data_IF_806864672851
#
_entry.id   IF_806864672851
#
_cell.length_a   1.000
_cell.length_b   1.000
_cell.length_c   1.000
_cell.angle_alpha   90.00
_cell.angle_beta   90.00
_cell.angle_gamma   90.00
#
_symmetry.space_group_name_H-M   'P 1'
#
loop_
_entity.id
_entity.type
_entity.pdbx_description
1 polymer ?
#
# COMPACT_ATOMS: atom_id res chain seq x y z
N UNK A 1 31.15 -7.87 -38.85
CA UNK A 1 30.26 -6.51 -38.64
C UNK A 1 29.09 -7.24 -38.81
N UNK A 2 28.19 -7.33 -37.59
CA UNK A 2 26.68 -7.82 -37.52
C UNK A 2 25.91 -7.17 -36.29
N UNK A 3 24.92 -6.24 -36.96
CA UNK A 3 24.40 -5.70 -36.28
C UNK A 3 23.19 -6.70 -36.04
N UNK A 4 22.62 -6.95 -34.23
CA UNK A 4 21.78 -7.52 -34.12
C UNK A 4 20.74 -6.68 -33.20
N UNK A 5 20.05 -6.16 -33.88
CA UNK A 5 18.60 -5.46 -33.12
C UNK A 5 17.65 -6.14 -32.41
N UNK A 6 18.14 -6.57 -31.61
CA UNK A 6 16.93 -8.00 -30.96
C UNK A 6 15.98 -6.96 -29.75
N UNK A 7 15.26 -6.17 -30.37
CA UNK A 7 14.28 -5.42 -28.89
C UNK A 7 13.46 -6.53 -28.51
N UNK A 8 14.38 -6.36 -26.94
CA UNK A 8 13.42 -7.38 -25.19
C UNK A 8 11.87 -6.60 -25.23
N UNK A 9 11.39 -7.51 -25.88
CA UNK A 9 9.72 -7.12 -25.15
C UNK A 9 9.65 -7.49 -23.93
N UNK A 10 9.39 -6.46 -22.93
CA UNK A 10 8.89 -7.06 -21.47
C UNK A 10 7.89 -6.91 -21.34
N UNK A 11 7.03 -8.20 -20.83
CA UNK A 11 5.90 -8.95 -20.75
C UNK A 11 5.54 -7.97 -19.72
N UNK A 12 4.41 -7.28 -20.07
CA UNK A 12 3.73 -6.41 -19.06
C UNK A 12 3.25 -6.90 -17.28
N UNK A 13 3.85 -5.15 -16.86
CA UNK A 13 3.20 -5.58 -15.26
C UNK A 13 1.78 -6.06 -15.06
N UNK A 14 1.52 -7.15 -14.80
CA UNK A 14 0.23 -7.77 -13.75
C UNK A 14 -0.07 -7.23 -12.66
N UNK A 15 -0.60 -5.80 -13.09
CA UNK A 15 -1.38 -4.97 -11.20
C UNK A 15 -1.64 -6.39 -10.53
N UNK A 16 -0.97 -6.56 -9.55
CA UNK A 16 -1.55 -7.29 -8.09
C UNK A 16 -2.68 -6.54 -7.91
N UNK A 17 -3.93 -7.39 -8.13
CA UNK A 17 -5.15 -7.13 -7.36
C UNK A 17 -4.92 -7.37 -5.74
N UNK A 18 -4.84 -6.62 -5.32
CA UNK A 18 -5.06 -6.43 -3.62
C UNK A 18 -6.32 -6.14 -3.35
N UNK A 19 -7.37 -5.85 -3.93
CA UNK A 19 -8.60 -6.02 -3.62
C UNK A 19 -9.65 -6.91 -3.12
N UNK A 20 -8.47 -8.60 -3.07
CA UNK A 20 -9.46 -9.45 -3.35
C UNK A 20 -9.36 -9.63 -1.29
N UNK A 21 -8.77 -9.31 -0.83
CA UNK A 21 -8.15 -9.69 0.78
C UNK A 21 -9.36 -9.18 1.67
N UNK A 22 -10.12 -8.02 1.38
CA UNK A 22 -10.95 -7.58 2.35
C UNK A 22 -12.04 -7.69 2.49
N UNK A 23 -12.84 -8.08 1.76
CA UNK A 23 -14.12 -8.78 1.51
C UNK A 23 -14.76 -9.95 2.35
N UNK A 24 -14.83 -9.72 3.22
CA UNK A 24 -15.79 -9.93 4.47
C UNK A 24 -15.33 -9.49 6.05
N UNK A 25 -16.51 -8.68 6.65
CA UNK A 25 -17.54 -8.28 7.74
C UNK A 25 -18.44 -7.26 7.16
N UNK A 26 -20.15 -8.26 7.58
CA UNK A 26 -20.86 -7.37 7.50
C UNK A 26 -21.34 -7.49 8.79
N UNK A 27 -22.44 -6.38 9.25
CA UNK A 27 -22.84 -6.07 9.86
C UNK A 27 -24.10 -4.93 9.91
N UNK A 28 -24.84 -5.33 9.22
CA UNK A 28 -26.30 -4.25 9.25
C UNK A 28 -26.57 -3.84 11.23
N UNK A 29 -27.07 -2.73 11.41
CA UNK A 29 -27.95 -1.98 11.05
C UNK A 29 -27.97 -0.48 11.83
N UNK A 30 -27.89 0.84 11.44
CA UNK A 30 -27.94 1.88 11.72
C UNK A 30 -27.48 3.20 11.19
N UNK A 31 -28.60 3.60 10.48
CA UNK A 31 -28.69 4.69 8.91
C UNK A 31 -28.03 6.03 9.91
N UNK A 32 -27.21 6.28 8.97
CA UNK A 32 -27.58 7.91 8.64
C UNK A 32 -26.25 9.01 8.98
N UNK A 33 -25.73 8.44 8.78
CA UNK A 33 -24.29 9.60 8.22
C UNK A 33 -23.31 9.61 6.77
N UNK A 34 -23.64 8.65 5.72
CA UNK A 34 -22.68 7.75 5.35
C UNK A 34 -22.81 8.44 3.10
N UNK A 35 -22.92 9.63 3.52
CA UNK A 35 -22.86 10.50 2.65
C UNK A 35 -21.84 11.46 2.27
N UNK A 36 -20.69 11.75 3.04
CA UNK A 36 -19.54 12.68 3.12
C UNK A 36 -18.53 11.63 2.05
N UNK A 37 -18.63 11.42 0.47
CA UNK A 37 -17.93 10.65 -0.01
C UNK A 37 -16.23 10.16 0.42
N UNK A 38 -15.39 9.29 1.14
CA UNK A 38 -14.35 8.20 0.51
C UNK A 38 -13.07 9.64 0.74
N UNK A 39 -13.07 10.53 1.55
CA UNK A 39 -12.22 11.71 1.22
C UNK A 39 -11.66 11.53 2.29
N UNK A 40 -11.19 10.96 3.45
CA UNK A 40 -10.49 11.25 4.75
C UNK A 40 -10.46 9.48 5.68
N UNK A 41 -10.25 8.32 5.02
CA UNK A 41 -10.30 7.14 5.56
C UNK A 41 -9.19 7.09 7.03
N UNK A 42 -9.85 6.37 7.80
CA UNK A 42 -9.61 6.10 9.68
C UNK A 42 -10.11 7.64 10.16
N UNK A 43 -10.90 8.90 9.57
CA UNK A 43 -10.95 10.24 10.48
C UNK A 43 -11.69 9.73 11.51
N UNK A 44 -12.09 8.04 11.67
CA UNK A 44 -12.80 7.78 12.83
C UNK A 44 -12.52 7.26 14.23
N UNK A 45 -11.10 6.75 13.76
CA UNK A 45 -10.05 6.67 14.70
C UNK A 45 -9.69 7.32 15.35
N UNK A 46 -8.67 7.35 16.50
CA UNK A 46 -7.63 8.64 16.94
C UNK A 46 -6.03 8.10 16.02
N UNK A 47 -5.69 9.84 16.03
CA UNK A 47 -4.40 9.35 15.12
C UNK A 47 -3.16 8.14 15.12
N UNK A 48 -3.35 7.71 16.87
CA UNK A 48 -2.14 6.72 16.88
C UNK A 48 -2.67 5.36 16.33
N UNK A 49 -3.65 5.62 16.64
CA UNK A 49 -4.37 3.97 16.01
C UNK A 49 -4.36 3.99 14.44
N UNK A 50 -4.06 5.00 13.62
CA UNK A 50 -4.56 5.45 12.19
C UNK A 50 -2.62 5.01 11.78
N UNK A 51 -1.87 5.52 12.51
CA UNK A 51 -0.26 5.34 12.55
C UNK A 51 -0.61 4.05 12.64
N UNK A 52 -1.03 3.08 13.46
CA UNK A 52 -0.24 1.88 13.73
C UNK A 52 -1.32 0.86 12.82
N UNK A 53 -2.57 1.33 12.55
CA UNK A 53 -3.19 0.46 11.03
C UNK A 53 -2.26 0.81 9.96
N UNK A 54 -1.48 1.64 9.32
CA UNK A 54 -0.70 2.47 8.44
C UNK A 54 0.67 1.41 8.48
N UNK A 55 0.97 1.51 9.83
CA UNK A 55 2.47 0.38 10.31
C UNK A 55 1.87 -0.93 9.67
N UNK A 56 0.95 -1.36 9.82
CA UNK A 56 0.68 -3.11 10.12
C UNK A 56 0.34 -3.25 7.94
N UNK A 57 -0.08 -2.00 7.79
CA UNK A 57 -0.66 -2.40 6.13
C UNK A 57 0.78 -2.19 5.09
N UNK A 58 1.74 -1.58 5.88
CA UNK A 58 2.90 -1.51 4.95
C UNK A 58 3.79 -2.25 5.17
N UNK A 59 3.74 -3.27 6.67
CA UNK A 59 4.24 -4.64 6.63
C UNK A 59 3.47 -6.11 6.18
N UNK A 60 2.19 -6.48 6.22
CA UNK A 60 1.83 -6.46 5.08
C UNK A 60 2.48 -6.70 3.42
N UNK A 61 1.98 -5.40 3.03
CA UNK A 61 2.72 -4.98 1.66
C UNK A 61 4.51 -5.71 1.17
N UNK A 62 5.11 -5.06 2.06
CA UNK A 62 6.35 -5.78 2.01
C UNK A 62 6.92 -7.37 2.01
N UNK A 63 6.12 -8.03 3.17
CA UNK A 63 5.77 -9.23 3.32
C UNK A 63 5.19 -10.36 1.97
N UNK A 64 4.42 -9.43 1.54
CA UNK A 64 4.05 -9.85 0.02
C UNK A 64 4.82 -9.54 -0.72
N UNK A 65 5.36 -8.96 -0.91
CA UNK A 65 6.24 -8.71 -2.25
C UNK A 65 7.60 -9.21 -1.84
N UNK A 66 8.20 -9.83 -0.74
CA UNK A 66 9.08 -10.75 -0.25
C UNK A 66 8.58 -12.23 -0.81
N UNK A 67 7.56 -12.93 -0.51
CA UNK A 67 6.66 -14.14 -1.20
C UNK A 67 6.80 -14.12 -2.46
N UNK A 68 6.22 -12.51 -2.99
CA UNK A 68 6.45 -12.91 -4.67
C UNK A 68 7.30 -12.56 -5.08
N UNK A 69 8.52 -12.02 -4.63
CA UNK A 69 9.98 -12.16 -5.29
C UNK A 69 10.64 -13.31 -4.85
N UNK A 70 10.77 -14.11 -4.05
CA UNK A 70 11.44 -15.09 -3.39
C UNK A 70 10.78 -16.40 -5.03
N UNK A 71 9.38 -16.14 -4.80
CA UNK A 71 9.29 -17.29 -5.65
C UNK A 71 9.04 -16.85 -7.28
N UNK A 72 9.26 -16.04 -7.58
CA UNK A 72 9.80 -15.55 -8.88
C UNK A 72 11.42 -15.66 -9.61
N UNK A 73 12.07 -15.34 -8.33
CA UNK A 73 13.46 -15.63 -8.83
C UNK A 73 14.67 -16.67 -7.17
N UNK A 74 13.90 -17.73 -7.10
CA UNK A 74 14.19 -18.22 -6.21
C UNK A 74 15.71 -18.91 -5.76
N UNK A 75 16.30 -18.12 -6.83
CA UNK A 75 18.07 -18.41 -7.09
C UNK A 75 18.95 -16.98 -5.75
N UNK A 76 17.70 -16.59 -5.85
CA UNK A 76 18.19 -15.17 -4.72
C UNK A 76 17.68 -15.49 -3.34
N UNK A 77 17.15 -16.40 -3.13
CA UNK A 77 17.01 -16.76 -1.71
C UNK A 77 17.51 -16.87 -0.85
N UNK A 78 19.30 -17.40 -1.05
CA UNK A 78 20.36 -17.41 0.02
C UNK A 78 20.60 -15.95 0.45
N UNK A 79 21.04 -14.96 -0.67
CA UNK A 79 21.07 -13.67 -0.29
C UNK A 79 19.84 -12.60 0.51
N UNK A 80 18.77 -13.17 -0.28
CA UNK A 80 18.17 -12.50 0.46
C UNK A 80 17.45 -12.77 1.93
N UNK A 81 17.83 -14.28 2.46
CA UNK A 81 17.74 -14.44 3.76
C UNK A 81 18.98 -13.25 4.55
N UNK A 82 20.03 -13.85 3.72
CA UNK A 82 21.73 -12.75 4.31
C UNK A 82 21.65 -11.92 4.72
N UNK A 83 20.84 -11.13 3.53
CA UNK A 83 21.04 -9.87 3.49
C UNK A 83 19.86 -8.86 4.14
N UNK A 84 18.80 -9.45 3.43
CA UNK A 84 17.26 -8.57 3.62
C UNK A 84 16.97 -8.92 4.93
N UNK A 85 16.97 -9.62 5.70
CA UNK A 85 16.44 -10.28 7.03
C UNK A 85 17.19 -9.83 7.92
N UNK A 86 18.70 -10.25 7.62
CA UNK A 86 19.53 -9.96 9.00
C UNK A 86 20.11 -8.18 9.14
N UNK A 87 20.20 -7.41 7.83
CA UNK A 87 20.88 -6.42 8.05
C UNK A 87 20.85 -5.50 7.09
N UNK A 88 20.25 -5.18 6.20
CA UNK A 88 19.69 -4.21 5.58
C UNK A 88 18.72 -3.84 4.90
N UNK A 89 17.76 -4.37 5.30
CA UNK A 89 16.45 -3.74 5.71
C UNK A 89 15.57 -3.72 6.47
N UNK A 90 15.68 -2.55 7.38
CA UNK A 90 14.39 -2.16 8.56
C UNK A 90 13.17 -1.62 7.99
N UNK A 91 12.05 -1.85 8.65
CA UNK A 91 11.10 -0.83 8.10
C UNK A 91 10.72 -0.09 9.29
N UNK A 92 11.33 1.38 9.01
CA UNK A 92 11.12 2.14 10.06
C UNK A 92 9.35 2.76 10.53
N UNK A 93 9.10 3.00 11.84
CA UNK A 93 7.95 3.31 12.24
C UNK A 93 7.58 4.73 11.45
N UNK A 94 5.95 4.75 10.71
CA UNK A 94 5.73 5.70 10.19
C UNK A 94 6.03 7.30 10.73
N UNK A 95 6.39 8.16 10.48
CA UNK A 95 6.53 9.64 10.54
C UNK A 95 5.45 9.96 10.95
N UNK A 96 5.27 10.78 12.15
CA UNK A 96 3.87 11.63 12.65
C UNK A 96 4.25 12.63 11.56
N UNK A 97 2.83 13.18 11.56
CA UNK A 97 2.52 14.53 10.94
C UNK A 97 2.60 15.63 12.03
N UNK A 98 2.87 16.92 11.77
CA UNK A 98 3.68 18.07 12.82
C UNK A 98 2.16 18.61 13.26
N UNK A 99 1.04 18.30 12.34
CA UNK A 99 -0.71 18.94 12.57
C UNK A 99 -0.83 18.00 11.95
N UNK A 100 -2.35 17.36 12.84
CA UNK A 100 -3.35 16.49 12.22
C UNK A 100 -4.80 17.33 12.00
N UNK A 101 -4.96 18.37 11.75
CA UNK A 101 -6.06 19.12 11.49
C UNK A 101 -5.72 20.26 10.64
N UNK A 102 -6.63 20.85 9.64
CA UNK A 102 -6.42 21.59 8.36
C UNK A 102 -5.06 21.56 7.64
N UNK A 103 -4.48 20.47 7.86
CA UNK A 103 -2.97 20.30 7.09
C UNK A 103 -2.62 20.14 5.89
N UNK A 104 -3.82 20.22 4.96
CA UNK A 104 -3.73 20.54 4.04
C UNK A 104 -3.72 21.28 3.01
N UNK A 105 -3.00 22.19 2.48
CA UNK A 105 -2.60 23.59 1.91
C UNK A 105 -3.55 23.67 0.44
N UNK A 106 -3.93 22.34 0.28
CA UNK A 106 -4.71 22.93 -1.17
C UNK A 106 -5.99 21.88 -1.21
N UNK A 107 -6.89 22.38 -1.57
CA UNK A 107 -8.47 21.25 -2.07
C UNK A 107 -8.68 21.47 -3.53
N UNK A 108 -9.26 20.24 -4.04
CA UNK A 108 -9.87 20.49 -5.13
C UNK A 108 -11.37 20.17 -5.24
N UNK A 109 -12.14 20.92 -5.75
CA UNK A 109 -13.16 20.58 -5.43
C UNK A 109 -14.16 20.24 -6.91
N UNK A 110 -14.71 19.53 -7.26
CA UNK A 110 -15.91 19.06 -8.58
C UNK A 110 -17.35 19.98 -8.30
N UNK A 111 -17.29 20.94 -9.18
CA UNK A 111 -18.46 22.12 -9.40
C UNK A 111 -19.28 21.21 -10.18
N UNK A 112 -20.40 20.65 -10.53
CA UNK A 112 -21.23 19.99 -10.87
C UNK A 112 -23.08 20.13 -10.37
N UNK A 113 -23.92 19.88 -11.14
CA UNK A 113 -25.23 20.09 -10.79
C UNK A 113 -25.48 18.02 -10.20
N UNK A 114 -25.79 18.10 -8.83
CA UNK A 114 -26.48 16.96 -8.90
C UNK A 114 -27.55 16.75 -8.68
#
# INVERSE_FOLDING_TARGET
>A
MAEVNGAVKRPAESVFDIDNLTKKFKSEDGAKEESQGTSLPYRNIPYQEQLEKKQAEVEIIVKAFSISFLKRYPQFTKWYNDVFLESRFRLDTIMKSPKTMAYRNKCELTVGLF
#
